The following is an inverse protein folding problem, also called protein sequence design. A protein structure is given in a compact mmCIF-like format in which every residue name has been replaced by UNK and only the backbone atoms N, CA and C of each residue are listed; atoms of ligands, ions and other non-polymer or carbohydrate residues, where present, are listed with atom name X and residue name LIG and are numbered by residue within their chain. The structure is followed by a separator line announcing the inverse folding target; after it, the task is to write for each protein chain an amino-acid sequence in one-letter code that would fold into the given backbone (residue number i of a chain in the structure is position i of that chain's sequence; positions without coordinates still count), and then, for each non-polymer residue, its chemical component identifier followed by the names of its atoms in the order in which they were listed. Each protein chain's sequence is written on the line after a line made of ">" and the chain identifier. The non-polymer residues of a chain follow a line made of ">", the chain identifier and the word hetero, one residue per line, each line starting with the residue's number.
data_IF_034689653945
#
_entry.id   IF_034689653945
#
_cell.length_a   1.000
_cell.length_b   1.000
_cell.length_c   1.000
_cell.angle_alpha   90.00
_cell.angle_beta   90.00
_cell.angle_gamma   90.00
#
_symmetry.space_group_name_H-M   'P 1'
#
loop_
_entity.id
_entity.type
_entity.pdbx_description
1 polymer ?
#
# COMPACT_ATOMS: atom_id res chain seq x y z
N UNK A 1 9.06 -9.11 -9.01
CA UNK A 1 9.79 -7.97 -9.44
C UNK A 1 10.22 -8.22 -10.82
N UNK A 2 9.27 -6.86 -11.82
CA UNK A 2 9.40 -7.23 -13.22
C UNK A 2 10.50 -6.16 -13.87
N UNK A 3 11.23 -6.09 -14.60
CA UNK A 3 12.75 -5.47 -14.79
C UNK A 3 12.12 -4.99 -16.52
N UNK A 4 12.18 -3.63 -16.94
CA UNK A 4 11.80 -3.17 -17.93
C UNK A 4 12.96 -2.50 -18.80
N UNK A 5 13.93 -2.73 -19.82
CA UNK A 5 14.80 -1.65 -20.20
C UNK A 5 14.80 -0.71 -21.36
N UNK A 6 14.57 0.55 -21.10
CA UNK A 6 14.91 1.43 -22.34
C UNK A 6 15.32 0.92 -23.68
N UNK A 7 15.13 1.02 -24.76
CA UNK A 7 16.20 0.57 -25.48
C UNK A 7 16.52 2.34 -26.13
N UNK A 8 16.04 2.70 -25.55
CA UNK A 8 16.93 4.46 -26.06
C UNK A 8 18.43 4.13 -25.27
N UNK A 9 19.13 5.52 -26.02
CA UNK A 9 20.91 5.57 -25.12
C UNK A 9 20.82 5.75 -23.87
N UNK A 10 19.84 6.00 -22.87
CA UNK A 10 19.80 6.98 -21.62
C UNK A 10 19.89 5.56 -20.76
N UNK A 11 20.07 4.25 -20.73
CA UNK A 11 20.31 3.27 -19.43
C UNK A 11 19.18 3.06 -18.52
N UNK A 12 17.89 3.64 -18.52
CA UNK A 12 16.80 3.95 -18.26
C UNK A 12 15.71 2.61 -17.82
N UNK A 13 16.04 2.09 -16.81
CA UNK A 13 15.76 0.63 -16.33
C UNK A 13 14.16 1.41 -15.57
N UNK A 14 13.30 0.56 -16.01
CA UNK A 14 11.60 0.20 -15.54
C UNK A 14 11.66 -0.86 -14.91
N UNK A 15 11.17 -0.88 -13.20
CA UNK A 15 10.96 -1.68 -12.65
C UNK A 15 9.67 -2.26 -11.73
N UNK A 16 8.61 -2.84 -12.33
CA UNK A 16 7.43 -2.85 -11.58
C UNK A 16 7.67 -3.59 -10.49
N UNK A 17 7.66 -3.50 -9.25
CA UNK A 17 7.24 -4.57 -8.19
C UNK A 17 5.81 -4.94 -7.78
N UNK A 18 5.40 -5.97 -7.45
CA UNK A 18 4.10 -6.60 -7.53
C UNK A 18 3.91 -7.16 -5.86
N UNK A 19 3.34 -6.39 -5.04
CA UNK A 19 2.89 -7.52 -3.94
C UNK A 19 1.31 -7.87 -3.72
N UNK A 20 1.09 -9.17 -3.29
CA UNK A 20 0.31 -9.93 -2.94
C UNK A 20 -0.06 -9.95 -1.43
N UNK A 21 -1.21 -8.96 -1.44
CA UNK A 21 -1.50 -9.31 0.11
C UNK A 21 -2.70 -10.00 0.54
N UNK A 22 -2.52 -10.38 1.61
CA UNK A 22 -3.51 -11.08 2.13
C UNK A 22 -4.17 -10.92 3.10
N UNK A 23 -5.66 -10.30 3.19
CA UNK A 23 -6.35 -9.38 4.41
C UNK A 23 -6.79 -9.89 5.30
N UNK A 24 -6.51 -11.93 5.03
CA UNK A 24 -7.00 -12.45 5.95
C UNK A 24 -6.93 -12.44 7.55
N UNK A 25 -7.60 -12.08 8.08
CA UNK A 25 -7.60 -11.73 9.51
C UNK A 25 -6.94 -10.67 10.25
N UNK A 26 -6.50 -10.08 9.69
CA UNK A 26 -6.47 -8.50 9.05
C UNK A 26 -8.01 -7.44 9.53
N UNK A 27 -7.42 -6.32 10.32
CA UNK A 27 -8.90 -5.34 10.62
C UNK A 27 -8.01 -4.52 10.80
N UNK A 28 -9.12 -3.07 11.23
CA UNK A 28 -8.82 -1.98 12.18
C UNK A 28 -10.04 -1.63 12.47
N UNK A 29 -10.44 -1.30 13.67
CA UNK A 29 -11.41 -0.62 14.39
C UNK A 29 -12.29 0.95 13.92
N UNK A 30 -11.21 1.47 13.11
CA UNK A 30 -12.30 2.72 12.88
C UNK A 30 -11.71 3.05 11.77
N UNK A 31 -12.75 4.13 11.07
CA UNK A 31 -11.92 5.07 9.85
C UNK A 31 -10.55 5.58 9.89
N UNK A 32 -10.09 5.59 9.08
CA UNK A 32 -8.49 5.98 9.02
C UNK A 32 -7.64 5.40 9.93
N UNK A 33 -7.99 4.36 10.55
CA UNK A 33 -7.02 3.44 11.62
C UNK A 33 -6.18 2.45 10.13
N UNK A 34 -5.04 2.21 10.45
CA UNK A 34 -4.02 1.48 9.80
C UNK A 34 -4.41 -0.26 10.01
N UNK A 35 -4.79 -0.63 9.18
CA UNK A 35 -5.34 -2.42 8.79
C UNK A 35 -3.92 -2.89 9.28
N UNK A 36 -4.37 -3.93 10.50
CA UNK A 36 -3.21 -5.29 10.60
C UNK A 36 -3.82 -6.12 11.57
N UNK A 37 -2.89 -6.78 11.83
CA UNK A 37 -2.85 -8.27 12.89
C UNK A 37 -2.55 -7.45 14.45
N UNK A 38 -3.46 -7.61 15.17
CA UNK A 38 -3.53 -6.97 16.20
C UNK A 38 -2.39 -7.85 17.79
N UNK A 39 -1.24 -7.02 17.67
CA UNK A 39 -0.50 -7.59 18.75
C UNK A 39 0.71 -7.19 17.70
N UNK A 40 0.94 -7.58 16.63
CA UNK A 40 1.79 -8.18 15.69
C UNK A 40 3.06 -6.95 15.72
N UNK A 41 2.83 -5.66 16.15
CA UNK A 41 3.76 -4.97 16.02
C UNK A 41 3.69 -3.66 14.34
N UNK A 42 4.53 -3.28 14.14
CA UNK A 42 3.88 -2.22 13.45
C UNK A 42 3.56 -3.01 11.93
N UNK A 43 2.64 -2.55 11.25
CA UNK A 43 1.73 -3.00 10.16
C UNK A 43 2.11 -1.67 8.81
N UNK A 44 3.04 -2.35 8.01
CA UNK A 44 3.24 -1.84 7.26
C UNK A 44 3.39 -3.01 5.90
N UNK A 45 3.44 -2.79 4.55
CA UNK A 45 3.49 -3.62 3.34
C UNK A 45 4.84 -3.80 2.56
N UNK A 46 5.49 -2.69 3.02
CA UNK A 46 7.12 -2.43 2.10
C UNK A 46 7.87 -1.03 2.52
N UNK A 47 9.14 -1.25 2.52
CA UNK A 47 9.86 0.21 2.50
C UNK A 47 10.02 0.37 1.16
N UNK A 48 10.55 2.06 1.25
CA UNK A 48 10.97 1.94 -0.34
C UNK A 48 11.84 2.75 -0.04
N UNK A 49 12.98 3.00 -0.43
CA UNK A 49 14.09 3.58 -0.71
C UNK A 49 15.15 3.98 -1.79
N UNK A 50 15.54 5.24 -2.21
CA UNK A 50 16.41 5.09 -3.63
C UNK A 50 17.77 4.15 -3.70
N UNK A 51 18.17 3.18 -3.15
CA UNK A 51 18.50 2.13 -3.13
C UNK A 51 17.77 0.97 -3.42
N UNK A 52 16.79 0.76 -2.95
CA UNK A 52 15.84 -0.92 -3.41
C UNK A 52 14.79 -0.78 -4.06
N UNK A 53 14.58 0.65 -4.18
CA UNK A 53 13.38 0.89 -5.16
C UNK A 53 13.30 1.75 -6.53
N UNK A 54 14.29 2.90 -6.06
CA UNK A 54 14.17 3.84 -6.77
C UNK A 54 13.29 4.99 -6.64
N UNK A 55 13.10 5.82 -7.68
CA UNK A 55 11.80 6.54 -7.84
C UNK A 55 10.63 5.97 -8.18
N UNK A 56 9.40 5.77 -6.95
CA UNK A 56 8.31 5.66 -7.00
C UNK A 56 7.51 6.58 -8.48
N UNK A 57 6.96 6.58 -9.29
CA UNK A 57 6.10 7.02 -10.44
C UNK A 57 5.05 6.93 -10.63
N UNK A 58 4.35 5.89 -10.60
CA UNK A 58 3.04 4.71 -10.54
C UNK A 58 2.65 3.62 -9.36
N UNK A 59 1.55 3.95 -9.08
CA UNK A 59 1.04 2.85 -8.11
C UNK A 59 -0.68 2.36 -8.79
N UNK A 60 -1.11 0.89 -8.62
CA UNK A 60 -1.64 0.43 -8.78
C UNK A 60 -1.94 -0.28 -8.20
N UNK A 61 -3.60 -0.15 -7.46
CA UNK A 61 -4.24 -1.53 -6.40
C UNK A 61 -5.48 -1.66 -6.73
N UNK A 62 -5.30 -3.01 -6.84
CA UNK A 62 -6.29 -4.17 -7.20
C UNK A 62 -6.80 -5.13 -6.20
N UNK A 63 -8.31 -4.87 -5.89
CA UNK A 63 -9.05 -5.99 -5.22
C UNK A 63 -9.23 -6.80 -6.20
N UNK A 64 -8.79 -8.13 -5.86
CA UNK A 64 -9.79 -9.84 -6.33
C UNK A 64 -10.62 -9.95 -5.54
N UNK A 65 -10.85 -9.83 -4.14
CA UNK A 65 -12.07 -10.20 -3.18
C UNK A 65 -12.41 -9.14 -2.60
N UNK A 66 -14.00 -8.94 -2.69
CA UNK A 66 -14.35 -7.73 -1.61
C UNK A 66 -14.10 -8.27 -0.42
N UNK A 67 -13.64 -7.69 0.53
CA UNK A 67 -13.64 -8.00 2.10
C UNK A 67 -15.07 -8.35 2.68
N UNK A 68 -15.39 -8.87 3.62
CA UNK A 68 -16.37 -9.07 4.21
C UNK A 68 -16.64 -8.74 5.92
N UNK A 69 -17.96 -8.14 6.03
CA UNK A 69 -18.13 -7.42 7.06
C UNK A 69 -17.51 -5.61 7.20
N UNK A 70 -18.39 -4.81 8.08
CA UNK A 70 -18.31 -3.81 7.82
C UNK A 70 -18.32 -3.05 6.38
N UNK A 71 -18.41 -1.71 6.30
CA UNK A 71 -17.99 -0.87 5.38
C UNK A 71 -16.81 -0.42 4.86
N UNK A 72 -15.74 -1.47 4.43
CA UNK A 72 -14.42 -1.33 4.06
C UNK A 72 -14.07 -0.46 2.95
N UNK A 73 -13.76 0.42 3.01
CA UNK A 73 -12.91 1.59 2.18
C UNK A 73 -11.40 1.38 2.71
N UNK A 74 -10.89 0.98 1.89
CA UNK A 74 -9.32 0.88 1.74
C UNK A 74 -8.47 1.80 1.09
N UNK A 75 -7.70 2.34 1.81
CA UNK A 75 -6.41 2.90 0.69
C UNK A 75 -5.44 2.86 1.29
N UNK A 76 -4.17 3.66 0.10
CA UNK A 76 -2.81 2.99 0.26
C UNK A 76 -2.28 4.38 0.67
N UNK A 77 -1.73 4.43 1.80
CA UNK A 77 -0.95 5.56 1.81
C UNK A 77 0.81 5.13 2.24
N UNK A 78 1.69 6.16 2.25
CA UNK A 78 2.67 6.44 2.18
C UNK A 78 3.29 7.15 3.27
N UNK A 79 4.43 6.99 4.32
CA UNK A 79 4.76 7.39 5.39
C UNK A 79 6.15 7.60 5.84
N UNK A 80 6.67 8.61 6.41
CA UNK A 80 8.10 9.01 6.55
C UNK A 80 8.87 7.92 7.87
N UNK A 81 7.47 7.32 8.74
CA UNK A 81 7.97 7.06 10.11
C UNK A 81 7.72 5.02 9.56
N UNK A 82 8.11 3.93 10.25
CA UNK A 82 7.69 2.94 10.22
C UNK A 82 7.36 2.67 11.76
N UNK A 83 6.34 3.64 12.32
CA UNK A 83 6.13 2.98 13.70
C UNK A 83 4.20 2.89 14.06
N UNK A 84 3.36 3.01 12.64
CA UNK A 84 2.18 2.57 12.65
C UNK A 84 1.98 1.12 13.29
N UNK A 85 0.86 0.97 13.83
CA UNK A 85 0.51 -0.50 14.14
C UNK A 85 -1.16 -0.61 13.99
N UNK A 86 -1.60 -1.34 13.56
CA UNK A 86 -2.96 -1.89 13.74
C UNK A 86 -3.76 -1.17 14.71
N UNK A 87 -4.72 -0.67 14.23
CA UNK A 87 -5.97 0.46 15.16
C UNK A 87 -5.24 1.31 15.53
N UNK A 88 -4.56 2.10 15.10
CA UNK A 88 -3.51 3.32 15.10
C UNK A 88 -3.94 4.22 14.31
N UNK A 89 -4.38 5.81 14.15
CA UNK A 89 -4.86 6.27 13.35
C UNK A 89 -3.79 6.50 12.15
N UNK A 90 -4.29 6.61 11.09
CA UNK A 90 -3.20 6.97 10.30
C UNK A 90 -2.38 8.57 10.00
N UNK A 91 -3.07 9.40 10.60
CA UNK A 91 -2.60 10.92 10.53
C UNK A 91 -1.80 10.77 12.01
N UNK A 92 -1.30 9.67 12.40
CA UNK A 92 -0.40 9.91 13.53
C UNK A 92 0.87 10.03 12.99
N UNK A 93 0.92 9.71 11.61
CA UNK A 93 1.92 9.78 11.29
C UNK A 93 2.31 10.54 10.35
N UNK A 94 3.58 10.90 9.17
CA UNK A 94 3.92 11.62 8.42
C UNK A 94 3.50 11.27 7.05
N UNK A 95 2.44 11.08 6.98
CA UNK A 95 1.67 10.46 6.09
C UNK A 95 1.10 11.22 4.52
N UNK A 96 1.04 10.40 3.50
CA UNK A 96 0.36 11.24 2.38
C UNK A 96 -0.47 10.03 1.50
N UNK A 97 -1.62 10.14 1.18
CA UNK A 97 -2.13 9.44 0.50
C UNK A 97 -1.70 8.84 -0.89
N UNK A 98 -1.77 7.88 -1.52
CA UNK A 98 -0.83 7.38 -2.66
C UNK A 98 -2.48 7.08 -3.70
N UNK A 99 -3.82 6.49 -2.50
CA UNK A 99 -4.46 5.66 -3.05
C UNK A 99 -5.97 5.57 -2.51
N UNK A 100 -6.81 6.69 -2.68
CA UNK A 100 -8.25 6.41 -2.31
C UNK A 100 -8.69 5.36 -3.12
N UNK A 101 -8.97 4.43 -2.02
CA UNK A 101 -9.56 3.01 -2.62
C UNK A 101 -11.16 3.17 -2.70
N UNK A 102 -11.82 3.77 -1.87
CA UNK A 102 -13.16 4.20 -1.92
C UNK A 102 -13.93 3.00 -1.30
N UNK A 103 -15.07 2.60 -1.38
CA UNK A 103 -15.56 1.45 -1.29
C UNK A 103 -15.11 -0.03 -1.64
N UNK A 104 -14.47 -0.86 -1.19
CA UNK A 104 -13.70 -1.78 -1.09
C UNK A 104 -14.64 -3.02 -1.86
N UNK A 105 -14.06 -3.05 -3.25
CA UNK A 105 -14.93 -3.85 -4.07
C UNK A 105 -14.15 -4.78 -5.24
N UNK A 106 -14.09 -5.35 -6.13
CA UNK A 106 -13.31 -5.90 -7.00
C UNK A 106 -13.14 -5.25 -7.88
N UNK A 107 -12.00 -4.57 -8.31
CA UNK A 107 -11.50 -3.86 -9.71
C UNK A 107 -10.08 -3.41 -9.07
N UNK A 108 -9.77 -2.58 -10.02
CA UNK A 108 -8.46 -2.11 -10.10
C UNK A 108 -8.68 -0.13 -9.54
N UNK A 109 -7.06 0.30 -8.90
CA UNK A 109 -7.33 1.61 -8.38
C UNK A 109 -5.89 2.40 -8.97
N UNK A 110 -5.87 3.21 -9.69
CA UNK A 110 -4.53 3.82 -10.32
C UNK A 110 -4.15 5.39 -9.31
N UNK A 111 -2.73 5.30 -9.16
CA UNK A 111 -2.51 6.87 -8.98
C UNK A 111 -1.65 6.85 -9.72
#
# INVERSE_FOLDING_TARGET
>A
VERFKSDTTTNVNLVKTTLMIDLTGLASSGANDIIGKAGSGVAYIGRVTTANTGVVFGVTMECFETPAGGDPDIDLYSATEATGVEDSAIGDLTETIIINGGDASVGTRTA
#
